data_IF_427537715782
#
_entry.id   IF_427537715782
#
_cell.length_a   1.000
_cell.length_b   1.000
_cell.length_c   1.000
_cell.angle_alpha   90.00
_cell.angle_beta   90.00
_cell.angle_gamma   90.00
#
_symmetry.space_group_name_H-M   'P 1'
#
loop_
_entity.id
_entity.type
_entity.pdbx_description
1 polymer ?
#
# COMPACT_ATOMS: atom_id res chain seq x y z
N UNK A 1 6.87 -10.10 -19.60
CA UNK A 1 5.68 -8.94 -19.61
C UNK A 1 5.88 -7.69 -18.43
N UNK A 2 6.22 -7.62 -17.31
CA UNK A 2 5.71 -6.83 -16.30
C UNK A 2 7.07 -5.79 -16.51
N UNK A 3 8.76 -6.27 -17.00
CA UNK A 3 9.55 -5.40 -17.22
C UNK A 3 9.08 -5.08 -18.55
N UNK A 4 8.50 -5.06 -19.23
CA UNK A 4 8.17 -4.30 -20.70
C UNK A 4 7.22 -2.67 -20.19
N UNK A 5 6.09 -3.48 -19.65
CA UNK A 5 4.96 -2.74 -18.47
C UNK A 5 6.00 -1.28 -18.04
N UNK A 6 7.07 -1.44 -16.97
CA UNK A 6 7.78 -0.74 -16.19
C UNK A 6 8.70 0.27 -17.12
N UNK A 7 9.56 -0.64 -18.41
CA UNK A 7 9.80 -0.13 -19.40
C UNK A 7 9.41 1.41 -19.99
N UNK A 8 7.97 1.01 -20.70
CA UNK A 8 7.07 1.91 -21.15
C UNK A 8 6.35 3.28 -20.07
N UNK A 9 6.57 2.80 -19.03
CA UNK A 9 6.12 3.72 -18.08
C UNK A 9 6.93 4.42 -17.35
N UNK A 10 8.41 4.54 -17.46
CA UNK A 10 9.44 5.13 -16.89
C UNK A 10 9.39 6.32 -16.30
N UNK A 11 8.59 7.25 -17.38
CA UNK A 11 8.32 8.90 -17.07
C UNK A 11 7.09 8.52 -16.04
N UNK A 12 6.25 8.17 -16.32
CA UNK A 12 5.10 8.06 -14.66
C UNK A 12 5.65 7.40 -13.06
N UNK A 13 6.49 6.35 -13.35
CA UNK A 13 7.21 5.96 -12.26
C UNK A 13 8.50 7.31 -11.73
N UNK A 14 9.31 7.80 -12.49
CA UNK A 14 10.17 8.74 -12.30
C UNK A 14 9.46 9.68 -11.86
N UNK A 15 8.71 10.43 -11.99
CA UNK A 15 7.13 11.61 -11.25
C UNK A 15 6.86 11.19 -9.83
N UNK A 16 6.48 10.06 -9.78
CA UNK A 16 6.21 9.32 -9.01
C UNK A 16 7.03 9.45 -7.66
N UNK A 17 8.56 8.56 -7.71
CA UNK A 17 9.42 9.07 -7.49
C UNK A 17 9.44 10.53 -6.75
N UNK A 18 9.62 11.51 -7.41
CA UNK A 18 10.29 12.78 -7.52
C UNK A 18 9.30 13.44 -6.45
N UNK A 19 7.65 13.10 -6.80
CA UNK A 19 6.54 13.76 -5.97
C UNK A 19 6.60 12.88 -4.75
N UNK A 20 6.83 11.75 -4.33
CA UNK A 20 7.08 11.28 -3.08
C UNK A 20 8.12 11.91 -2.08
N UNK A 21 9.43 11.91 -2.99
CA UNK A 21 10.29 12.45 -2.74
C UNK A 21 10.36 13.98 -1.84
N UNK A 22 9.67 14.74 -2.79
CA UNK A 22 9.20 15.84 -2.33
C UNK A 22 7.86 16.18 -1.32
N UNK A 23 7.20 15.30 -1.58
CA UNK A 23 6.50 15.03 -0.03
C UNK A 23 6.71 14.84 1.21
N UNK A 24 7.81 13.63 1.31
CA UNK A 24 8.97 13.04 2.23
C UNK A 24 9.49 14.21 2.68
N UNK A 25 9.75 15.10 1.53
CA UNK A 25 11.04 16.05 1.99
C UNK A 25 10.01 17.25 2.54
N UNK A 26 9.30 17.83 1.84
CA UNK A 26 8.07 18.90 2.92
C UNK A 26 7.92 18.50 4.47
N UNK A 27 7.41 17.30 4.15
CA UNK A 27 7.31 16.54 5.85
C UNK A 27 8.34 16.48 6.85
N UNK A 28 9.28 16.44 6.07
CA UNK A 28 10.53 16.63 7.42
C UNK A 28 10.88 18.50 8.12
N UNK A 29 10.75 18.86 6.34
CA UNK A 29 10.61 20.38 6.74
C UNK A 29 9.90 20.88 7.72
N UNK A 30 8.34 20.53 7.66
CA UNK A 30 7.55 20.76 8.74
C UNK A 30 8.00 20.64 10.04
N UNK A 31 8.63 19.08 9.90
CA UNK A 31 8.89 18.72 11.69
C UNK A 31 10.20 19.71 11.98
N UNK A 32 11.07 19.81 10.76
CA UNK A 32 12.08 20.84 11.26
C UNK A 32 11.60 22.21 12.04
N UNK A 33 10.72 22.54 10.92
CA UNK A 33 10.10 24.00 11.40
C UNK A 33 9.13 24.37 12.81
N UNK A 34 8.75 23.13 12.99
CA UNK A 34 8.53 22.98 14.19
C UNK A 34 8.82 22.93 15.27
N UNK A 35 9.96 22.07 15.35
CA UNK A 35 11.31 21.92 16.18
C UNK A 35 11.97 23.20 16.26
N UNK A 36 12.62 23.99 15.77
CA UNK A 36 13.16 25.14 15.97
C UNK A 36 12.40 26.59 16.09
N UNK A 37 11.58 26.62 15.44
CA UNK A 37 9.87 27.81 15.09
C UNK A 37 9.59 28.27 16.51
N UNK A 38 8.42 26.72 16.39
CA UNK A 38 7.32 26.90 17.29
C UNK A 38 7.91 26.60 18.35
N UNK A 39 8.90 25.59 18.92
CA UNK A 39 8.97 25.32 19.84
C UNK A 39 9.74 26.16 21.04
N UNK A 40 9.85 27.40 20.29
CA UNK A 40 10.92 27.73 20.67
C UNK A 40 10.46 29.49 20.93
N UNK A 41 9.16 29.69 20.32
CA UNK A 41 8.26 30.74 20.22
C UNK A 41 7.92 31.41 22.10
N UNK A 42 8.29 32.29 22.44
CA UNK A 42 8.14 32.61 24.07
C UNK A 42 6.97 34.18 23.65
N UNK A 43 6.52 34.80 22.49
CA UNK A 43 5.62 35.54 22.74
C UNK A 43 4.41 34.70 20.35
N UNK A 44 3.46 35.01 20.50
CA UNK A 44 2.62 34.69 19.19
C UNK A 44 2.87 35.44 18.62
N UNK A 45 4.07 35.26 16.91
CA UNK A 45 4.23 35.87 16.02
C UNK A 45 3.67 35.65 14.81
N UNK A 46 2.62 36.53 14.12
CA UNK A 46 1.79 36.35 13.10
C UNK A 46 2.60 35.69 11.94
N UNK A 47 4.10 36.43 11.82
CA UNK A 47 4.73 35.53 10.37
C UNK A 47 5.17 34.60 10.48
N UNK A 48 5.48 34.04 11.58
CA UNK A 48 5.44 32.42 11.86
C UNK A 48 4.47 31.82 11.56
N UNK A 49 3.32 32.23 12.35
CA UNK A 49 2.26 31.37 12.15
C UNK A 49 1.98 31.18 10.21
N UNK A 50 1.80 32.57 9.55
CA UNK A 50 1.91 32.59 8.09
C UNK A 50 3.23 31.54 7.76
N UNK A 51 4.00 31.72 7.77
CA UNK A 51 5.22 30.51 7.55
C UNK A 51 5.01 29.29 7.36
N UNK A 52 4.02 29.20 8.92
CA UNK A 52 3.86 27.91 8.99
C UNK A 52 2.58 26.63 8.16
N UNK A 53 1.40 27.68 8.10
CA UNK A 53 0.33 27.67 7.31
C UNK A 53 0.67 27.93 5.69
N UNK A 54 1.42 28.34 5.71
CA UNK A 54 2.58 28.35 3.79
C UNK A 54 3.07 26.91 3.82
N UNK A 55 3.97 26.28 4.41
CA UNK A 55 4.73 25.08 4.52
C UNK A 55 3.30 24.19 4.68
N UNK A 56 2.32 23.89 5.46
CA UNK A 56 1.51 23.13 5.60
C UNK A 56 0.89 23.22 4.10
N UNK A 57 0.49 24.29 3.32
CA UNK A 57 -0.76 24.21 2.23
C UNK A 57 0.66 23.47 1.28
N UNK A 58 1.78 23.62 1.15
CA UNK A 58 2.57 22.80 0.49
C UNK A 58 2.84 21.47 0.45
N UNK A 59 2.95 20.82 2.08
CA UNK A 59 2.61 19.11 2.32
C UNK A 59 1.68 18.73 1.45
N UNK A 60 0.42 19.26 1.87
CA UNK A 60 -0.95 19.01 1.49
C UNK A 60 -1.17 19.08 0.23
N UNK A 61 -0.73 19.56 -1.11
CA UNK A 61 -0.26 19.91 -1.92
C UNK A 61 0.47 18.84 -2.85
N UNK A 62 1.92 18.81 -2.31
CA UNK A 62 2.51 17.78 -2.61
C UNK A 62 2.07 16.43 -2.50
N UNK A 63 1.14 16.38 -0.86
CA UNK A 63 0.86 14.42 -0.75
C UNK A 63 -0.54 14.55 -1.38
N UNK A 64 -1.29 15.38 -2.21
CA UNK A 64 -2.38 15.09 -2.98
C UNK A 64 -1.48 14.65 -4.52
N UNK A 65 -0.84 15.71 -4.50
CA UNK A 65 -0.31 15.43 -6.28
C UNK A 65 0.06 13.88 -6.68
N UNK A 66 0.85 13.96 -5.45
CA UNK A 66 1.79 12.21 -4.93
C UNK A 66 0.77 11.03 -5.19
N UNK A 67 -0.89 11.58 -4.20
CA UNK A 67 -1.39 10.26 -4.25
C UNK A 67 -2.25 10.24 -5.52
N UNK A 68 -2.47 11.42 -6.19
CA UNK A 68 -3.11 11.18 -7.76
C UNK A 68 -2.36 10.56 -8.71
N UNK A 69 -0.88 10.70 -8.79
CA UNK A 69 0.06 10.39 -9.49
C UNK A 69 0.03 8.84 -9.56
N UNK A 70 0.61 8.08 -8.19
CA UNK A 70 0.06 6.96 -7.91
C UNK A 70 -1.10 6.27 -8.41
N UNK A 71 -2.61 6.73 -8.25
CA UNK A 71 -3.46 6.54 -8.07
C UNK A 71 -3.84 6.08 -9.83
N UNK A 72 -3.28 6.98 -10.90
CA UNK A 72 -3.61 6.98 -11.52
C UNK A 72 -2.46 6.24 -12.28
N UNK A 73 -1.50 5.85 -11.95
CA UNK A 73 -0.68 4.83 -12.43
C UNK A 73 -0.96 3.37 -12.32
N UNK A 74 -1.40 3.05 -11.29
CA UNK A 74 -2.34 2.13 -10.98
C UNK A 74 -3.14 1.84 -11.42
N UNK A 75 -4.31 2.44 -11.88
CA UNK A 75 -5.51 2.36 -12.91
C UNK A 75 -5.02 2.11 -14.21
N UNK A 76 -4.10 2.53 -15.09
CA UNK A 76 -3.50 2.68 -16.12
C UNK A 76 -2.92 1.17 -16.11
N UNK A 77 -2.05 0.44 -15.31
CA UNK A 77 -1.64 -0.67 -14.63
C UNK A 77 -2.85 -1.72 -14.86
N UNK A 78 -3.57 -1.63 -14.08
CA UNK A 78 -4.54 -2.54 -13.76
C UNK A 78 -5.55 -2.87 -15.69
N UNK A 79 -5.85 -1.36 -15.76
CA UNK A 79 -5.88 -1.66 -17.29
C UNK A 79 -5.96 -2.05 -18.01
N UNK A 80 -4.15 -2.12 -18.50
CA UNK A 80 -3.35 -3.12 -19.30
C UNK A 80 -3.17 -4.88 -18.72
N UNK A 81 -3.25 -4.81 -17.77
CA UNK A 81 -3.70 -6.56 -17.03
C UNK A 81 -4.87 -7.07 -17.48
N UNK A 82 -5.78 -5.82 -17.27
CA UNK A 82 -7.18 -6.53 -18.14
C UNK A 82 -7.53 -6.92 -19.53
N UNK A 83 -6.93 -5.71 -20.61
CA UNK A 83 -6.78 -5.70 -21.16
C UNK A 83 -5.83 -6.89 -22.06
N UNK A 84 -4.93 -7.16 -21.24
CA UNK A 84 -3.79 -8.76 -22.01
C UNK A 84 -4.74 -9.82 -21.15
N UNK A 85 -4.76 -9.93 -20.21
CA UNK A 85 -5.82 -11.18 -19.77
C UNK A 85 -7.21 -11.28 -20.75
N UNK A 86 -8.00 -10.36 -21.18
CA UNK A 86 -9.40 -10.71 -21.99
C UNK A 86 -8.54 -11.15 -23.45
N UNK A 87 -7.29 -10.03 -23.72
CA UNK A 87 -6.83 -10.89 -25.41
C UNK A 87 -6.59 -12.03 -25.02
N UNK A 88 -5.81 -12.22 -24.02
CA UNK A 88 -5.11 -14.04 -24.13
C UNK A 88 -6.58 -14.87 -24.54
N UNK A 89 -7.41 -14.35 -23.70
CA UNK A 89 -8.66 -15.24 -23.55
C UNK A 89 -9.35 -15.42 -24.95
N UNK A 90 -9.22 -14.31 -25.60
CA UNK A 90 -9.66 -13.98 -27.01
C UNK A 90 -8.76 -15.13 -27.94
N UNK A 91 -7.56 -15.79 -27.63
CA UNK A 91 -6.80 -15.69 -28.48
C UNK A 91 -6.68 -17.22 -28.44
N UNK A 92 -7.41 -17.67 -27.46
CA UNK A 92 -7.70 -19.49 -27.11
C UNK A 92 -8.80 -19.41 -27.62
N UNK A 93 -8.24 -21.10 -28.30
CA UNK A 93 -9.11 -22.28 -28.76
C UNK A 93 -10.44 -22.37 -28.04
N UNK A 94 -11.45 -21.89 -28.60
CA UNK A 94 -13.06 -22.32 -28.37
C UNK A 94 -13.13 -23.97 -27.39
N UNK A 95 -12.63 -24.92 -27.88
CA UNK A 95 -12.24 -26.01 -27.17
C UNK A 95 -11.97 -26.08 -26.00
N UNK A 96 -10.88 -25.33 -25.52
CA UNK A 96 -10.00 -25.04 -23.85
C UNK A 96 -11.05 -24.38 -23.31
N UNK A 97 -11.49 -23.27 -24.18
CA UNK A 97 -12.51 -22.59 -23.19
C UNK A 97 -14.02 -22.63 -22.47
N UNK A 98 -14.50 -24.19 -23.48
CA UNK A 98 -15.51 -25.03 -22.99
C UNK A 98 -15.40 -25.94 -22.13
N UNK A 99 -13.73 -26.70 -21.64
CA UNK A 99 -13.01 -27.79 -21.42
C UNK A 99 -13.38 -26.99 -19.69
N UNK A 100 -12.59 -25.72 -19.48
CA UNK A 100 -12.62 -25.02 -18.16
C UNK A 100 -13.68 -24.32 -17.90
N UNK A 101 -14.69 -23.97 -18.81
CA UNK A 101 -16.12 -23.47 -18.57
C UNK A 101 -15.61 -21.96 -18.46
N UNK A 102 -16.75 -21.59 -18.83
CA UNK A 102 -16.65 -19.69 -19.24
C UNK A 102 -17.17 -18.88 -18.08
N UNK A 103 -17.92 -19.66 -17.29
CA UNK A 103 -18.49 -19.17 -16.20
C UNK A 103 -17.26 -18.90 -15.05
N UNK A 104 -16.49 -20.17 -15.02
CA UNK A 104 -15.05 -20.45 -14.21
C UNK A 104 -13.65 -19.27 -14.54
N UNK A 105 -13.61 -19.11 -15.90
CA UNK A 105 -13.12 -18.29 -16.39
C UNK A 105 -13.18 -16.72 -16.12
N UNK A 106 -14.37 -16.35 -16.18
CA UNK A 106 -14.52 -15.32 -16.06
C UNK A 106 -14.86 -14.54 -14.43
N UNK A 107 -15.10 -15.49 -13.49
CA UNK A 107 -15.29 -16.04 -11.98
C UNK A 107 -13.45 -15.90 -11.50
N UNK A 108 -12.65 -16.38 -11.74
CA UNK A 108 -11.28 -16.27 -11.69
C UNK A 108 -10.65 -15.00 -12.46
N UNK A 109 -10.88 -14.40 -13.72
CA UNK A 109 -10.57 -13.36 -13.65
C UNK A 109 -10.83 -11.77 -13.47
N UNK A 110 -12.49 -11.79 -12.52
CA UNK A 110 -12.53 -11.21 -12.12
C UNK A 110 -12.18 -11.24 -10.48
N UNK A 111 -11.57 -12.26 -9.57
CA UNK A 111 -10.88 -12.19 -8.86
C UNK A 111 -9.78 -11.97 -8.21
N UNK A 112 -8.81 -12.15 -9.35
CA UNK A 112 -7.62 -12.31 -9.87
C UNK A 112 -7.44 -10.44 -10.07
N UNK A 113 -7.91 -9.90 -11.28
CA UNK A 113 -8.06 -8.37 -10.95
C UNK A 113 -8.04 -7.90 -9.44
N UNK A 114 -9.21 -8.36 -8.99
CA UNK A 114 -9.51 -7.29 -7.65
C UNK A 114 -8.30 -7.71 -6.41
N UNK A 115 -7.69 -8.78 -6.88
CA UNK A 115 -6.67 -9.32 -5.75
C UNK A 115 -5.84 -8.49 -6.22
N UNK A 116 -5.14 -8.68 -7.35
CA UNK A 116 -4.09 -7.65 -7.80
C UNK A 116 -3.75 -5.99 -7.94
N UNK A 117 -5.61 -5.49 -8.28
CA UNK A 117 -5.30 -4.42 -7.45
C UNK A 117 -5.53 -3.73 -6.19
N UNK A 118 -6.23 -4.91 -5.20
CA UNK A 118 -5.82 -4.10 -4.31
C UNK A 118 -4.05 -4.38 -3.26
N UNK A 119 -3.47 -5.35 -3.86
CA UNK A 119 -2.32 -5.60 -3.87
C UNK A 119 -1.21 -4.49 -4.32
N UNK A 120 -1.88 -4.34 -5.39
CA UNK A 120 -0.63 -2.87 -5.42
C UNK A 120 -1.27 -1.55 -5.41
N UNK A 121 -2.50 -1.30 -4.46
CA UNK A 121 -2.88 -0.06 -4.00
C UNK A 121 -2.61 -0.03 -2.47
N UNK A 122 -2.00 -1.44 -1.85
CA UNK A 122 -1.40 -1.13 -0.92
C UNK A 122 0.15 -0.80 -0.52
N UNK A 123 0.68 -1.83 -1.75
CA UNK A 123 2.21 -1.55 -1.94
C UNK A 123 2.44 -0.26 -2.37
N UNK A 124 1.84 0.49 -3.29
CA UNK A 124 2.21 1.82 -3.56
C UNK A 124 2.01 2.76 -1.88
N UNK A 125 1.21 2.29 -1.57
CA UNK A 125 0.68 2.98 0.10
C UNK A 125 2.50 2.77 0.88
N UNK A 126 2.15 1.63 0.93
CA UNK A 126 3.61 1.15 1.91
C UNK A 126 4.78 1.47 1.17
N UNK A 127 5.65 1.50 -0.20
CA UNK A 127 6.47 2.24 -0.30
C UNK A 127 6.50 3.83 0.07
N UNK A 128 5.41 4.66 -0.51
CA UNK A 128 5.13 6.00 -0.08
C UNK A 128 5.76 6.02 1.57
N UNK A 129 5.29 5.41 2.85
CA UNK A 129 5.13 5.14 4.10
C UNK A 129 6.96 5.06 4.20
N UNK A 130 7.39 4.07 3.58
CA UNK A 130 8.54 3.66 3.75
C UNK A 130 9.81 4.77 3.85
N UNK A 131 9.50 5.60 2.47
CA UNK A 131 10.33 6.95 1.99
C UNK A 131 10.54 7.99 3.20
N UNK A 132 8.98 7.95 3.42
CA UNK A 132 8.42 8.99 4.37
C UNK A 132 9.31 8.79 5.74
N UNK A 133 8.91 7.25 6.06
CA UNK A 133 10.20 6.64 7.61
C UNK A 133 11.85 7.31 7.35
N UNK A 134 12.15 6.88 6.30
CA UNK A 134 13.60 6.92 6.13
C UNK A 134 14.09 8.37 6.07
N UNK A 135 12.83 9.30 5.40
CA UNK A 135 13.37 10.36 5.77
C UNK A 135 13.61 10.91 6.83
N UNK A 136 12.47 10.82 7.54
CA UNK A 136 12.30 11.13 9.11
C UNK A 136 13.08 10.39 10.36
N UNK A 137 13.86 9.34 9.83
CA UNK A 137 14.07 8.80 10.76
C UNK A 137 15.92 9.26 10.43
N UNK A 138 16.38 9.93 9.60
CA UNK A 138 17.80 10.49 9.27
C UNK A 138 17.32 11.86 9.98
N UNK A 139 16.79 12.60 9.61
CA UNK A 139 15.94 13.63 10.32
C UNK A 139 16.18 13.86 11.85
N UNK A 140 15.74 12.56 12.50
CA UNK A 140 15.48 12.10 14.01
C UNK A 140 16.93 12.03 14.77
N UNK A 141 18.10 11.08 13.94
CA UNK A 141 18.94 10.68 14.25
C UNK A 141 19.89 12.16 14.18
N UNK A 142 19.54 12.98 13.96
CA UNK A 142 20.47 14.50 13.29
C UNK A 142 20.16 15.37 14.59
N UNK A 143 18.65 15.67 14.55
CA UNK A 143 18.06 16.54 15.76
C UNK A 143 18.61 15.35 17.21
N UNK A 144 17.96 14.65 17.55
CA UNK A 144 17.92 13.68 18.81
C UNK A 144 18.37 12.59 18.88
N UNK A 145 19.56 12.20 18.61
CA UNK A 145 20.13 10.78 18.14
C UNK A 145 19.83 9.93 19.52
N UNK A 146 19.65 9.98 21.05
CA UNK A 146 19.28 9.52 21.87
C UNK A 146 17.38 9.09 21.42
N UNK A 147 16.76 9.97 21.19
CA UNK A 147 15.11 10.02 20.81
C UNK A 147 14.78 8.80 19.43
N UNK A 148 16.21 8.72 18.63
CA UNK A 148 16.04 7.88 17.35
C UNK A 148 16.52 6.59 17.78
N UNK A 149 17.32 6.43 18.97
CA UNK A 149 17.48 4.80 19.75
C UNK A 149 16.16 4.75 20.06
N UNK A 150 16.09 5.38 21.05
CA UNK A 150 14.61 4.62 21.41
C UNK A 150 13.27 4.19 20.88
N UNK A 151 13.27 5.07 19.73
CA UNK A 151 12.51 5.21 18.57
C UNK A 151 12.71 3.72 18.37
N UNK A 152 13.78 3.36 17.76
CA UNK A 152 14.20 2.44 16.79
C UNK A 152 14.52 1.11 17.67
N UNK A 153 14.34 0.57 19.00
CA UNK A 153 13.89 -0.38 19.91
C UNK A 153 13.06 -0.44 19.97
N UNK A 154 11.55 1.03 20.26
CA UNK A 154 10.34 0.72 19.85
C UNK A 154 9.57 0.22 18.74
N UNK A 155 10.01 0.39 17.68
CA UNK A 155 10.09 0.04 16.51
C UNK A 155 10.06 -1.64 16.42
N UNK A 156 11.62 -1.74 17.07
CA UNK A 156 11.72 -3.34 16.77
C UNK A 156 10.85 -4.23 17.75
N UNK A 157 10.96 -3.91 18.68
CA UNK A 157 10.19 -4.61 19.85
C UNK A 157 8.32 -4.53 19.37
N UNK A 158 8.19 -3.51 18.70
CA UNK A 158 6.52 -3.81 18.01
C UNK A 158 6.72 -4.77 16.90
N UNK A 159 7.11 -4.78 15.91
CA UNK A 159 7.94 -5.57 14.69
C UNK A 159 7.83 -7.41 15.40
N UNK A 160 8.21 -7.33 16.44
CA UNK A 160 9.02 -8.60 16.90
C UNK A 160 7.32 -9.49 17.88
N UNK A 161 6.27 -7.76 18.25
CA UNK A 161 5.52 -9.02 19.03
C UNK A 161 4.50 -9.23 17.80
N UNK A 162 4.34 -8.10 16.85
CA UNK A 162 3.40 -8.42 16.35
C UNK A 162 3.61 -9.35 14.82
N UNK A 163 5.03 -10.30 14.58
CA UNK A 163 5.69 -11.05 14.35
C UNK A 163 4.81 -12.46 15.03
N UNK A 164 4.80 -12.53 16.43
CA UNK A 164 4.78 -13.55 17.26
C UNK A 164 2.93 -13.46 17.32
N UNK A 165 2.33 -12.53 17.42
CA UNK A 165 1.43 -12.68 17.28
C UNK A 165 0.19 -12.77 15.77
N UNK A 166 0.86 -12.45 14.88
CA UNK A 166 0.95 -13.10 13.75
C UNK A 166 0.56 -14.76 13.64
N UNK A 167 1.89 -15.14 14.02
CA UNK A 167 2.14 -17.03 13.85
C UNK A 167 1.08 -17.20 15.09
N UNK A 168 0.74 -16.89 15.70
CA UNK A 168 -0.33 -17.06 16.90
C UNK A 168 -1.55 -16.83 16.23
N UNK A 169 -2.06 -16.36 15.59
CA UNK A 169 -3.08 -15.61 14.74
C UNK A 169 -3.19 -16.95 13.73
N UNK A 170 -2.44 -17.12 13.11
CA UNK A 170 -2.48 -18.33 11.79
C UNK A 170 -2.70 -19.36 12.33
N UNK A 171 -1.89 -20.11 13.33
CA UNK A 171 -2.30 -21.32 13.62
C UNK A 171 -4.04 -21.32 14.09
N UNK A 172 -4.07 -20.16 15.12
CA UNK A 172 -5.85 -20.56 15.33
C UNK A 172 -6.70 -19.95 13.84
N UNK A 173 -6.31 -19.51 12.99
CA UNK A 173 -7.09 -19.50 11.65
C UNK A 173 -6.92 -20.40 10.96
N UNK A 174 -5.45 -21.57 10.90
CA UNK A 174 -5.64 -22.62 10.23
C UNK A 174 -6.86 -24.09 11.08
N UNK A 175 -6.95 -23.46 12.37
CA UNK A 175 -7.43 -24.87 13.03
C UNK A 175 -9.14 -24.62 12.82
N UNK A 176 -9.50 -23.16 12.94
CA UNK A 176 -10.88 -22.79 12.71
C UNK A 176 -11.68 -22.70 10.60
N UNK A 177 -10.65 -23.20 9.98
CA UNK A 177 -10.79 -23.37 8.96
C UNK A 177 -10.87 -24.88 8.88
N UNK A 178 -10.39 -25.62 9.43
CA UNK A 178 -10.91 -26.96 9.76
C UNK A 178 -11.77 -27.26 10.19
N UNK A 179 -12.17 -26.42 11.26
CA UNK A 179 -13.63 -26.86 11.71
C UNK A 179 -14.93 -26.31 10.86
N UNK A 180 -14.59 -25.21 9.68
CA UNK A 180 -15.29 -24.57 8.86
C UNK A 180 -15.54 -25.78 8.02
N UNK A 181 -14.59 -26.12 7.60
CA UNK A 181 -14.63 -27.16 6.39
C UNK A 181 -15.56 -28.63 7.01
N UNK A 182 -15.23 -29.22 8.39
CA UNK A 182 -16.04 -30.21 8.69
C UNK A 182 -17.72 -30.00 8.57
N UNK A 183 -18.15 -28.73 8.94
CA UNK A 183 -19.27 -27.99 9.51
C UNK A 183 -19.95 -28.21 7.90
N UNK A 184 -19.29 -27.51 6.85
CA UNK A 184 -19.81 -27.47 5.40
C UNK A 184 -19.63 -28.85 4.90
N UNK A 185 -19.13 -30.17 5.34
CA UNK A 185 -19.49 -31.06 5.16
C UNK A 185 -20.26 -31.82 5.35
N UNK A 186 -20.71 -31.44 7.22
CA UNK A 186 -22.01 -31.96 7.51
C UNK A 186 -23.11 -31.37 6.80
N UNK A 187 -23.23 -30.21 6.26
CA UNK A 187 -24.21 -29.37 5.66
C UNK A 187 -24.61 -30.32 4.55
N UNK A 188 -23.51 -30.64 3.26
CA UNK A 188 -23.86 -31.09 2.62
C UNK A 188 -24.38 -32.36 3.08
N UNK A 189 -23.86 -33.70 3.35
CA UNK A 189 -24.18 -34.56 4.33
C UNK A 189 -25.70 -34.64 4.31
N UNK A 190 -26.22 -33.21 5.20
CA UNK A 190 -27.75 -33.31 5.49
C UNK A 190 -28.65 -32.78 3.98
N UNK A 191 -28.10 -32.30 3.30
CA UNK A 191 -28.79 -31.75 2.07
C UNK A 191 -28.75 -32.71 1.33
N UNK A 192 -27.43 -33.99 1.01
CA UNK A 192 -27.90 -34.90 -0.06
C UNK A 192 -28.73 -35.99 0.75
N UNK A 193 -28.52 -36.27 2.18
CA UNK A 193 -29.29 -37.26 2.83
C UNK A 193 -30.68 -36.75 3.28
N UNK A 194 -31.57 -35.40 2.52
CA UNK A 194 -32.86 -35.45 2.17
C UNK A 194 -33.24 -35.58 1.08
N UNK A 195 -32.62 -36.51 -0.04
CA UNK A 195 -32.63 -37.22 -1.11
C UNK A 195 -33.27 -38.67 -1.07
#
# INVERSE_FOLDING_TARGET
MLANLIKSNLFSIIKIVILTLAFSGLGVWTLSFINNELVNLKEFDIFVAVKFIAILVLFFISAIAANISITNFGHKFIYELRYQSVKQILDTPNSVINEIGKAKIIASLNNDIKTITFAFMSATGFIQSLVFIICASFYLAYIAPKVFIFSAIWIGATLVINTLLMKKIHFYFKDSRTQDDALQKHYDDIVEGHR
#
